data_IF_118960911094
#
_entry.id   IF_118960911094
#
_cell.length_a   1.000
_cell.length_b   1.000
_cell.length_c   1.000
_cell.angle_alpha   90.00
_cell.angle_beta   90.00
_cell.angle_gamma   90.00
#
_symmetry.space_group_name_H-M   'P 1'
#
loop_
_entity.id
_entity.type
_entity.pdbx_description
1 polymer ?
#
# COMPACT_ATOMS: atom_id res chain seq x y z
N UNK A 1 10.77 11.74 -0.31
CA UNK A 1 10.28 11.67 1.17
C UNK A 1 10.31 10.70 2.03
N UNK A 2 10.19 9.60 1.71
CA UNK A 2 10.42 8.09 1.87
C UNK A 2 12.20 7.46 1.90
N UNK A 3 12.37 8.43 0.92
CA UNK A 3 13.81 7.73 0.52
C UNK A 3 15.04 8.70 1.92
N UNK A 4 14.48 9.91 2.27
CA UNK A 4 14.67 10.34 3.03
C UNK A 4 14.49 9.52 4.82
N UNK A 5 13.42 9.03 4.98
CA UNK A 5 12.43 8.29 6.19
C UNK A 5 14.08 7.27 6.17
N UNK A 6 13.89 6.51 5.07
CA UNK A 6 15.02 5.24 4.97
C UNK A 6 16.50 5.69 5.06
N UNK A 7 16.73 6.50 4.64
CA UNK A 7 17.93 7.24 5.10
C UNK A 7 17.94 7.71 6.52
N UNK A 8 17.18 8.37 7.28
CA UNK A 8 16.65 8.54 8.94
C UNK A 8 17.31 7.53 9.49
N UNK A 9 16.27 6.12 8.99
CA UNK A 9 16.12 5.20 9.55
C UNK A 9 17.42 4.42 9.65
N UNK A 10 18.10 4.52 8.74
CA UNK A 10 19.44 3.80 8.44
C UNK A 10 20.85 4.33 9.51
N UNK A 11 20.59 5.78 9.54
CA UNK A 11 21.95 6.57 10.20
C UNK A 11 21.58 6.25 11.63
N UNK A 12 19.99 6.36 12.05
CA UNK A 12 19.80 5.96 13.69
C UNK A 12 20.24 4.31 13.88
N UNK A 13 19.67 3.87 12.72
CA UNK A 13 20.29 2.11 13.40
C UNK A 13 21.85 1.60 13.56
N UNK A 14 22.77 2.39 12.41
CA UNK A 14 24.34 2.83 12.87
C UNK A 14 24.86 3.22 14.06
N UNK A 15 23.90 4.12 14.79
CA UNK A 15 24.56 4.79 16.16
C UNK A 15 23.81 3.59 17.08
N UNK A 16 22.91 2.66 17.18
CA UNK A 16 22.18 1.87 18.08
C UNK A 16 22.39 0.48 17.66
N UNK A 17 23.89 0.08 17.13
CA UNK A 17 24.45 -1.04 16.91
C UNK A 17 23.65 -2.29 15.77
N UNK A 18 23.21 -1.30 14.68
CA UNK A 18 22.31 -2.02 13.58
C UNK A 18 21.18 -2.40 14.26
N UNK A 19 20.17 -1.37 15.13
CA UNK A 19 18.86 -1.38 15.39
C UNK A 19 18.45 -0.34 15.61
N UNK A 20 17.21 -0.60 15.45
CA UNK A 20 15.83 0.63 15.86
C UNK A 20 14.84 0.10 16.72
N UNK A 21 14.72 1.11 17.29
CA UNK A 21 13.61 1.29 18.47
C UNK A 21 12.10 1.47 17.80
N UNK A 22 11.63 0.33 17.94
CA UNK A 22 9.83 0.28 17.15
C UNK A 22 8.98 0.34 18.55
N UNK A 23 7.92 0.99 18.40
CA UNK A 23 7.41 0.90 19.01
C UNK A 23 5.80 0.28 18.40
N UNK A 24 5.21 -0.38 18.93
CA UNK A 24 3.92 -1.22 18.27
C UNK A 24 3.29 -0.69 18.99
N UNK A 25 1.61 -0.86 18.77
CA UNK A 25 0.52 -0.88 19.34
C UNK A 25 -0.10 -1.71 19.67
N UNK A 26 -0.36 -2.40 20.83
CA UNK A 26 -1.24 -4.00 20.58
C UNK A 26 -2.80 -3.21 21.14
N UNK A 27 -3.24 -4.34 20.73
CA UNK A 27 -4.83 -4.04 20.31
C UNK A 27 -6.09 -3.93 21.50
N UNK A 28 -5.06 -3.36 22.96
CA UNK A 28 -5.52 -3.08 23.82
C UNK A 28 -5.55 -1.32 24.03
N UNK A 29 -4.38 -0.66 23.03
CA UNK A 29 -3.78 0.42 22.90
C UNK A 29 -2.81 0.79 23.63
N UNK A 30 -2.21 -0.45 24.34
CA UNK A 30 -0.92 -0.08 25.07
C UNK A 30 0.35 -0.09 23.74
N UNK A 31 1.14 0.83 24.64
CA UNK A 31 2.49 1.15 23.29
C UNK A 31 3.50 0.42 24.06
N UNK A 32 3.67 -0.63 23.20
CA UNK A 32 5.26 -1.39 23.69
C UNK A 32 6.37 -0.88 22.84
N UNK A 33 7.84 -0.70 23.45
CA UNK A 33 9.05 -0.36 22.71
C UNK A 33 9.70 -1.66 22.42
N UNK A 34 10.35 -2.07 21.20
CA UNK A 34 11.22 -3.12 21.12
C UNK A 34 12.29 -2.80 20.49
N UNK A 35 13.32 -3.38 20.45
CA UNK A 35 14.52 -3.05 19.96
C UNK A 35 14.95 -4.24 18.97
N UNK A 36 14.41 -3.80 17.28
CA UNK A 36 14.54 -4.53 16.18
C UNK A 36 15.83 -4.24 15.16
N UNK A 37 16.98 -5.48 15.32
CA UNK A 37 17.88 -5.54 13.99
C UNK A 37 17.35 -5.18 12.59
N UNK A 38 18.21 -4.17 12.48
CA UNK A 38 17.63 -3.82 10.64
C UNK A 38 19.40 -3.97 9.98
N UNK A 39 19.30 -3.95 8.89
CA UNK A 39 20.05 -3.76 7.71
C UNK A 39 19.70 -2.90 6.65
N UNK A 40 20.62 -2.58 6.05
CA UNK A 40 20.58 -1.93 4.48
C UNK A 40 19.44 -2.74 3.70
N UNK A 41 19.44 -3.76 3.81
CA UNK A 41 18.41 -5.09 2.94
C UNK A 41 16.75 -4.88 3.42
N UNK A 42 17.06 -4.75 5.12
CA UNK A 42 16.03 -5.03 5.36
C UNK A 42 15.17 -3.56 5.72
N UNK A 43 15.59 -2.58 5.05
CA UNK A 43 14.95 -1.04 5.08
C UNK A 43 14.70 -1.34 3.89
N UNK A 44 13.44 -0.72 3.30
CA UNK A 44 12.65 -0.81 2.03
C UNK A 44 11.84 0.42 2.02
N UNK A 45 11.81 1.09 0.91
CA UNK A 45 10.69 2.37 0.60
C UNK A 45 9.18 1.34 -0.41
N UNK A 46 8.35 1.53 0.00
CA UNK A 46 7.08 0.75 -0.46
C UNK A 46 7.35 0.75 -2.10
N UNK A 47 8.19 1.34 -2.89
CA UNK A 47 8.04 1.40 -4.27
C UNK A 47 8.84 0.34 -4.25
N UNK A 48 10.31 0.26 -3.78
CA UNK A 48 11.21 -0.54 -3.76
C UNK A 48 11.36 -2.46 -3.53
N UNK A 49 9.83 -2.19 -2.40
CA UNK A 49 8.94 -3.67 -2.10
C UNK A 49 8.39 -3.92 -3.73
N UNK A 50 7.84 -2.67 -4.56
CA UNK A 50 6.73 -3.05 -5.41
C UNK A 50 8.11 -3.58 -6.80
N UNK A 51 9.11 -2.70 -6.88
CA UNK A 51 10.08 -2.90 -7.87
C UNK A 51 10.60 -4.37 -7.69
N UNK A 52 11.10 -5.02 -6.51
CA UNK A 52 11.08 -6.26 -5.97
C UNK A 52 10.43 -7.34 -6.82
N UNK A 53 9.02 -7.14 -6.41
CA UNK A 53 7.94 -8.06 -6.64
C UNK A 53 7.89 -8.21 -8.34
N UNK A 54 7.92 -6.50 -9.17
CA UNK A 54 8.21 -6.73 -10.43
C UNK A 54 9.45 -7.58 -10.99
N UNK A 55 10.22 -7.46 -10.53
CA UNK A 55 11.68 -8.43 -11.05
C UNK A 55 11.59 -9.57 -10.18
N UNK A 56 10.61 -9.80 -9.59
CA UNK A 56 10.29 -11.83 -9.49
C UNK A 56 9.06 -12.07 -10.33
N UNK A 57 8.90 -11.14 -11.84
CA UNK A 57 7.18 -11.45 -11.98
C UNK A 57 6.35 -11.54 -11.48
N UNK A 58 6.48 -10.88 -10.78
CA UNK A 58 4.73 -10.45 -10.46
C UNK A 58 3.97 -9.49 -11.15
N UNK A 59 3.03 -9.29 -11.94
CA UNK A 59 2.31 -8.42 -12.35
C UNK A 59 1.55 -7.75 -11.43
N UNK A 60 2.36 -6.54 -10.65
CA UNK A 60 2.06 -5.36 -9.95
C UNK A 60 2.39 -4.39 -10.77
N UNK A 61 1.84 -3.32 -10.12
CA UNK A 61 1.49 -1.72 -10.81
C UNK A 61 1.75 -0.76 -9.60
N UNK A 62 2.52 0.04 -9.62
CA UNK A 62 2.42 0.52 -8.01
C UNK A 62 2.16 2.34 -8.39
N UNK A 63 1.37 2.74 -7.70
CA UNK A 63 1.07 4.33 -7.88
C UNK A 63 1.20 4.88 -6.61
N UNK A 64 1.36 5.74 -6.35
CA UNK A 64 1.70 6.84 -5.04
C UNK A 64 0.88 7.68 -5.17
N UNK A 65 -0.23 7.57 -4.32
CA UNK A 65 -0.90 9.15 -4.90
C UNK A 65 -1.33 9.76 -3.28
N UNK A 66 -0.49 10.78 -3.10
CA UNK A 66 -0.90 11.81 -2.23
C UNK A 66 -2.11 12.07 -1.29
N UNK A 67 -3.06 11.47 -0.92
CA UNK A 67 -4.13 11.82 -0.75
C UNK A 67 -4.19 12.51 0.68
N UNK A 68 -4.66 13.51 0.74
CA UNK A 68 -4.57 14.38 2.35
C UNK A 68 -5.67 13.61 3.02
N UNK A 69 -5.33 13.15 4.41
CA UNK A 69 -6.35 13.12 5.49
C UNK A 69 -7.72 13.37 5.71
N UNK A 70 -8.65 13.11 5.41
CA UNK A 70 -10.27 13.60 6.00
C UNK A 70 -10.32 14.73 4.56
N UNK A 71 -9.70 15.13 3.61
CA UNK A 71 -9.96 16.04 2.70
C UNK A 71 -10.27 15.45 1.31
N UNK A 72 -11.00 15.78 0.26
CA UNK A 72 -11.18 15.48 -0.95
C UNK A 72 -9.37 15.22 -1.59
N UNK A 73 -9.43 14.29 -2.41
CA UNK A 73 -8.19 14.73 -2.90
C UNK A 73 -8.22 16.21 -3.67
N UNK A 74 -7.30 16.42 -4.28
CA UNK A 74 -6.58 17.92 -5.24
C UNK A 74 -6.99 16.96 -6.80
N UNK A 75 -7.38 18.63 -7.47
CA UNK A 75 -7.66 18.02 -9.12
C UNK A 75 -6.96 17.26 -9.37
N UNK A 76 -5.62 17.49 -9.46
CA UNK A 76 -4.37 16.42 -10.10
C UNK A 76 -4.45 15.39 -9.59
N UNK A 77 -4.50 15.37 -8.13
CA UNK A 77 -4.41 13.71 -7.29
C UNK A 77 -5.61 12.73 -8.16
N UNK A 78 -6.88 13.37 -8.09
CA UNK A 78 -7.74 12.74 -9.10
C UNK A 78 -7.90 12.46 -10.17
N UNK A 79 -6.94 13.32 -11.26
CA UNK A 79 -7.25 12.89 -12.48
C UNK A 79 -5.83 11.67 -12.71
N UNK A 80 -4.81 12.06 -11.82
CA UNK A 80 -4.00 10.33 -11.91
C UNK A 80 -5.27 9.54 -11.52
N UNK A 81 -5.59 9.22 -10.16
CA UNK A 81 -6.65 8.17 -10.12
C UNK A 81 -7.58 8.00 -11.07
N UNK A 82 -8.23 8.77 -11.96
CA UNK A 82 -8.93 8.57 -12.93
C UNK A 82 -8.12 8.13 -14.11
N UNK A 83 -7.08 8.65 -14.39
CA UNK A 83 -6.26 8.36 -15.61
C UNK A 83 -5.85 6.53 -15.53
N UNK A 84 -5.40 6.63 -14.50
CA UNK A 84 -4.87 5.09 -14.24
C UNK A 84 -5.98 4.31 -14.11
N UNK A 85 -7.40 4.06 -13.42
CA UNK A 85 -8.47 3.37 -13.37
C UNK A 85 -9.34 3.52 -15.03
N UNK A 86 -9.19 4.28 -15.57
CA UNK A 86 -9.51 4.31 -17.08
C UNK A 86 -8.79 3.86 -18.08
N UNK A 87 -6.92 3.69 -17.92
CA UNK A 87 -5.97 3.16 -18.60
C UNK A 87 -6.19 1.00 -18.14
N UNK A 88 -6.19 0.70 -16.93
CA UNK A 88 -6.53 -0.41 -16.49
C UNK A 88 -7.60 -1.52 -17.48
N UNK A 89 -6.59 -2.29 -17.35
CA UNK A 89 -7.77 -3.61 -18.07
C UNK A 89 -9.28 -4.02 -17.50
N UNK A 90 -10.64 -4.43 -18.16
CA UNK A 90 -11.56 -5.00 -17.53
C UNK A 90 -11.23 -5.84 -16.38
N UNK A 91 -9.83 -6.92 -16.19
CA UNK A 91 -10.43 -7.86 -15.54
C UNK A 91 -8.67 -7.18 -14.15
N UNK A 92 -8.16 -6.64 -14.77
CA UNK A 92 -7.24 -5.88 -13.49
C UNK A 92 -7.85 -5.81 -12.39
N UNK A 93 -7.18 -6.48 -11.56
CA UNK A 93 -7.40 -6.05 -9.47
C UNK A 93 -6.89 -5.30 -9.25
N UNK A 94 -8.02 -3.83 -8.93
CA UNK A 94 -7.39 -2.48 -8.39
C UNK A 94 -7.76 -2.27 -7.05
N UNK A 95 -6.71 -2.81 -5.93
CA UNK A 95 -6.23 -2.59 -4.35
C UNK A 95 -6.11 -0.63 -4.06
N UNK A 96 -6.71 -0.22 -3.23
CA UNK A 96 -6.61 0.99 -2.47
C UNK A 96 -6.08 0.29 -1.41
N UNK A 97 -5.36 1.18 -0.51
CA UNK A 97 -4.88 1.07 1.00
C UNK A 97 -4.12 2.46 1.34
N UNK A 98 -4.56 2.22 2.64
CA UNK A 98 -4.07 3.79 3.48
C UNK A 98 -3.86 3.20 4.78
N UNK A 99 -3.12 4.11 6.10
CA UNK A 99 -2.84 3.44 7.31
C UNK A 99 -3.81 3.25 8.14
N UNK A 100 -5.31 3.66 7.67
CA UNK A 100 -6.15 2.55 8.51
C UNK A 100 -7.55 1.60 7.72
N UNK A 101 -7.28 2.02 6.76
CA UNK A 101 -8.38 1.03 5.44
C UNK A 101 -9.30 1.78 5.60
N UNK A 102 -9.62 3.23 5.92
CA UNK A 102 -10.90 3.89 6.38
C UNK A 102 -11.09 4.97 4.97
N UNK A 103 -11.05 6.23 5.60
CA UNK A 103 -11.45 7.13 4.51
C UNK A 103 -10.94 6.98 3.25
N UNK A 104 -9.37 7.50 3.04
CA UNK A 104 -8.82 7.71 2.05
C UNK A 104 -9.08 6.15 1.02
N UNK A 105 -9.11 5.06 1.86
CA UNK A 105 -9.52 3.43 0.99
C UNK A 105 -10.98 4.04 0.32
N UNK A 106 -11.80 4.27 0.75
CA UNK A 106 -13.08 4.20 0.86
C UNK A 106 -13.28 5.55 -0.55
N UNK A 107 -12.85 6.62 -0.11
CA UNK A 107 -12.81 7.73 -1.40
C UNK A 107 -12.20 7.13 -2.47
N UNK A 108 -11.26 6.30 -2.60
CA UNK A 108 -10.61 5.94 -3.98
C UNK A 108 -11.19 4.91 -4.20
N UNK A 109 -12.20 3.61 -3.81
CA UNK A 109 -12.50 2.69 -4.29
C UNK A 109 -13.92 3.91 -4.88
N UNK A 110 -14.56 4.66 -4.35
CA UNK A 110 -15.82 5.29 -4.93
C UNK A 110 -15.66 5.83 -5.97
N UNK A 111 -14.32 6.33 -6.10
CA UNK A 111 -13.64 7.27 -7.21
C UNK A 111 -13.77 5.96 -8.53
N UNK A 112 -13.00 5.20 -8.16
CA UNK A 112 -12.85 4.28 -9.29
C UNK A 112 -14.20 3.23 -9.71
N UNK A 113 -14.84 2.94 -8.86
CA UNK A 113 -16.59 2.23 -9.04
C UNK A 113 -17.16 3.66 -10.16
N UNK A 114 -17.31 4.62 -9.91
CA UNK A 114 -17.68 5.61 -11.06
C UNK A 114 -16.90 5.70 -12.19
N UNK A 115 -15.76 5.98 -11.85
CA UNK A 115 -14.97 5.80 -13.47
C UNK A 115 -15.02 4.29 -14.27
N UNK A 116 -15.35 3.11 -13.32
CA UNK A 116 -14.90 1.91 -14.13
C UNK A 116 -16.98 1.92 -15.04
N UNK A 117 -17.90 1.80 -14.05
CA UNK A 117 -19.29 2.21 -14.52
C UNK A 117 -19.37 3.20 -15.37
N UNK A 118 -18.45 4.63 -15.85
CA UNK A 118 -18.50 5.34 -16.76
C UNK A 118 -18.32 4.51 -18.22
N UNK A 119 -17.17 3.78 -17.58
CA UNK A 119 -16.59 2.78 -18.93
C UNK A 119 -17.32 1.60 -19.88
N UNK A 120 -17.83 0.66 -19.05
CA UNK A 120 -18.47 -0.28 -19.09
C UNK A 120 -19.87 -0.35 -19.43
N UNK A 121 -20.73 0.77 -19.10
CA UNK A 121 -22.14 0.82 -18.51
C UNK A 121 -22.63 0.19 -17.84
N UNK A 122 -23.81 0.23 -17.28
CA UNK A 122 -24.86 -0.31 -16.14
C UNK A 122 -24.48 -2.10 -16.47
N UNK A 123 -23.80 -2.88 -16.97
CA UNK A 123 -23.92 -3.93 -17.88
C UNK A 123 -22.97 -4.96 -16.84
N UNK A 124 -21.60 -4.81 -16.57
CA UNK A 124 -20.67 -5.31 -16.44
C UNK A 124 -20.40 -6.02 -14.80
N UNK A 125 -19.64 -7.18 -14.64
CA UNK A 125 -19.94 -8.00 -13.36
C UNK A 125 -19.10 -7.28 -12.64
N UNK A 126 -19.65 -7.73 -10.96
CA UNK A 126 -19.18 -6.55 -10.23
C UNK A 126 -18.43 -7.49 -9.11
N UNK A 127 -16.50 -7.25 -9.00
CA UNK A 127 -16.02 -7.60 -8.39
C UNK A 127 -14.66 -6.68 -8.06
N UNK A 128 -15.25 -5.70 -7.27
CA UNK A 128 -14.08 -4.86 -6.38
C UNK A 128 -14.03 -5.54 -5.03
N UNK A 129 -13.26 -5.98 -4.48
CA UNK A 129 -13.32 -7.34 -3.56
C UNK A 129 -12.45 -6.06 -2.39
N UNK A 130 -13.45 -5.39 -1.05
CA UNK A 130 -13.05 -4.92 -0.22
C UNK A 130 -12.36 -5.76 0.78
N UNK A 131 -10.80 -5.82 0.95
CA UNK A 131 -10.26 -6.88 2.18
C UNK A 131 -9.41 -5.73 2.71
N UNK A 132 -9.77 -5.26 4.29
CA UNK A 132 -8.96 -4.73 5.08
C UNK A 132 -8.31 -6.11 6.00
N UNK A 133 -6.97 -5.49 5.30
CA UNK A 133 -5.97 -6.88 6.20
C UNK A 133 -5.08 -6.06 7.49
N UNK A 134 -4.82 -6.80 8.49
CA UNK A 134 -4.28 -6.42 10.02
C UNK A 134 -3.08 -7.33 9.52
N UNK A 135 -2.22 -6.68 10.20
CA UNK A 135 -0.47 -7.35 9.74
C UNK A 135 -0.08 -7.62 10.89
N UNK A 136 -0.02 -8.84 11.92
CA UNK A 136 0.18 -9.15 13.40
C UNK A 136 1.65 -10.09 13.12
N UNK A 137 2.68 -9.83 13.15
CA UNK A 137 3.63 -10.09 13.19
C UNK A 137 4.27 -10.87 11.64
N UNK A 138 5.44 -11.55 11.25
CA UNK A 138 5.79 -12.05 10.07
C UNK A 138 6.52 -13.06 10.49
N UNK A 139 5.54 -13.88 10.89
CA UNK A 139 6.30 -15.17 11.31
C UNK A 139 5.78 -16.19 10.87
N UNK A 140 4.63 -16.73 10.14
CA UNK A 140 4.04 -17.34 9.46
C UNK A 140 3.49 -17.47 8.27
N UNK A 141 4.45 -17.82 7.69
CA UNK A 141 4.64 -17.90 6.04
C UNK A 141 4.10 -19.35 5.03
N UNK A 142 3.41 -20.28 5.97
CA UNK A 142 3.03 -21.31 4.76
C UNK A 142 1.78 -21.16 4.11
N UNK A 143 2.63 -21.45 2.56
CA UNK A 143 1.88 -22.40 1.91
C UNK A 143 0.57 -22.31 1.29
N UNK A 144 0.22 -21.24 0.16
CA UNK A 144 -1.09 -21.04 -0.40
C UNK A 144 -0.15 -20.69 -2.01
N UNK A 145 -0.92 -21.17 -3.17
CA UNK A 145 -0.47 -20.78 -4.67
C UNK A 145 -1.58 -19.31 -4.65
N UNK A 146 -1.09 -18.81 -5.35
CA UNK A 146 -1.36 -17.26 -5.82
C UNK A 146 -2.28 -16.62 -5.43
N UNK A 147 -1.75 -15.91 -4.05
CA UNK A 147 -2.01 -14.53 -3.39
C UNK A 147 -0.60 -13.99 -2.17
N UNK A 148 -0.19 -13.41 -2.50
CA UNK A 148 0.44 -12.46 -1.70
C UNK A 148 1.01 -11.49 -1.69
N UNK A 149 0.82 -10.09 -0.66
CA UNK A 149 1.17 -8.69 -0.76
C UNK A 149 1.90 -8.31 0.64
N UNK A 150 1.90 -7.74 1.08
CA UNK A 150 1.89 -6.15 1.18
C UNK A 150 3.21 -4.90 1.85
N UNK A 151 3.07 -3.68 1.30
CA UNK A 151 3.01 -2.67 2.49
C UNK A 151 2.68 -1.20 2.26
N UNK A 152 2.31 -0.53 3.08
CA UNK A 152 1.63 1.16 2.62
C UNK A 152 1.39 2.18 4.05
N UNK A 153 2.72 3.20 3.65
CA UNK A 153 2.71 4.14 4.76
C UNK A 153 1.50 5.18 3.82
N UNK A 154 0.72 5.90 3.71
CA UNK A 154 0.06 6.74 3.21
C UNK A 154 -0.33 6.69 1.65
N UNK A 155 -1.19 6.02 1.21
CA UNK A 155 -1.96 6.08 -0.05
C UNK A 155 -0.91 5.71 -1.07
N UNK A 156 -1.77 4.26 -1.13
CA UNK A 156 -0.65 3.97 -2.70
C UNK A 156 -2.19 3.12 -3.27
N UNK A 157 -2.56 3.21 -5.15
CA UNK A 157 -3.02 2.92 -5.54
C UNK A 157 -2.20 1.74 -6.08
N UNK A 158 -2.49 0.37 -6.76
CA UNK A 158 -1.92 -0.66 -6.54
C UNK A 158 -2.83 -1.74 -8.00
N UNK A 159 -2.31 -1.44 -8.69
CA UNK A 159 -2.94 -2.14 -10.43
C UNK A 159 -2.43 -3.79 -10.32
N UNK A 160 -3.29 -4.65 -10.50
CA UNK A 160 -3.06 -6.20 -10.84
C UNK A 160 -3.19 -6.64 -12.00
N UNK A 161 -2.50 -6.73 -13.33
CA UNK A 161 -2.66 -7.20 -14.85
C UNK A 161 -2.91 -8.15 -14.89
#
# INVERSE_FOLDING_TARGET
MEDRLKEDVLLEAARYGNKILVTDELPDGQMVDQWEPVTSDSVKTPLQVYEELQAQEYLVDYERVPITDEKSPKELDFDILVRRVSQADVNTQIIFNCQMGRGRTTTGMVISTLVYLNRIGASGNYFLSCQTWYFPSMSNLEIFPALRFYSLASCSCILFY
#
